data_IF_479273558254
#
_entry.id   IF_479273558254
#
_cell.length_a   1.000
_cell.length_b   1.000
_cell.length_c   1.000
_cell.angle_alpha   90.00
_cell.angle_beta   90.00
_cell.angle_gamma   90.00
#
_symmetry.space_group_name_H-M   'P 1'
#
loop_
_entity.id
_entity.type
_entity.pdbx_description
1 polymer ?
#
# COMPACT_ATOMS: atom_id res chain seq x y z
N UNK A 1 -75.16 0.81 19.43
CA UNK A 1 -74.90 -0.52 18.83
C UNK A 1 -73.47 -0.73 18.19
N UNK A 2 -72.43 -0.57 19.16
CA UNK A 2 -70.68 -0.31 19.07
C UNK A 2 -70.42 -1.85 18.55
N UNK A 3 -69.84 -1.64 17.62
CA UNK A 3 -69.57 -2.89 17.07
C UNK A 3 -67.93 -3.63 17.51
N UNK A 4 -67.47 -3.86 18.11
CA UNK A 4 -66.46 -4.19 18.71
C UNK A 4 -65.36 -5.22 17.65
N UNK A 5 -64.16 -4.76 16.78
CA UNK A 5 -63.85 -5.63 16.36
C UNK A 5 -62.31 -6.09 17.46
N UNK A 6 -62.44 -7.77 16.78
CA UNK A 6 -62.13 -8.64 17.89
C UNK A 6 -60.18 -8.18 18.02
N UNK A 7 -59.72 -8.30 19.04
CA UNK A 7 -58.07 -8.11 19.42
C UNK A 7 -57.80 -8.74 18.95
N UNK A 8 -57.93 -10.19 17.62
CA UNK A 8 -56.97 -11.15 17.30
C UNK A 8 -56.79 -10.70 16.04
N UNK A 9 -57.33 -10.03 15.29
CA UNK A 9 -56.70 -9.42 13.63
C UNK A 9 -56.11 -8.25 14.03
N UNK A 10 -55.60 -7.82 14.65
CA UNK A 10 -54.55 -6.70 15.13
C UNK A 10 -53.66 -7.23 15.05
N UNK A 11 -53.08 -8.57 15.82
CA UNK A 11 -52.09 -8.98 16.71
C UNK A 11 -51.05 -9.98 15.36
N UNK A 12 -52.40 -10.23 14.56
CA UNK A 12 -52.36 -11.38 13.32
C UNK A 12 -51.20 -10.63 12.31
N UNK A 13 -51.58 -9.34 11.83
CA UNK A 13 -50.78 -8.48 11.05
C UNK A 13 -49.31 -8.06 11.65
N UNK A 14 -49.06 -7.66 12.97
CA UNK A 14 -47.85 -7.34 13.16
C UNK A 14 -47.16 -8.52 13.59
N UNK A 15 -47.36 -9.64 13.25
CA UNK A 15 -46.29 -11.21 13.46
C UNK A 15 -45.85 -10.93 12.13
N UNK A 16 -46.27 -10.65 10.85
CA UNK A 16 -45.65 -11.27 9.57
C UNK A 16 -45.32 -9.88 8.97
N UNK A 17 -44.80 -8.96 9.73
CA UNK A 17 -43.57 -8.31 8.89
C UNK A 17 -42.45 -9.17 9.64
N UNK A 18 -41.82 -10.16 9.39
CA UNK A 18 -40.30 -10.70 9.55
C UNK A 18 -39.85 -10.11 9.09
N UNK A 19 -38.89 -9.41 10.27
CA UNK A 19 -37.96 -8.75 10.29
C UNK A 19 -36.90 -8.92 9.43
N UNK A 20 -37.11 -8.35 8.15
CA UNK A 20 -35.61 -8.77 7.38
C UNK A 20 -34.16 -8.75 8.23
N UNK A 21 -33.87 -10.18 8.68
CA UNK A 21 -33.06 -10.15 9.40
C UNK A 21 -31.80 -10.02 8.41
N UNK A 22 -31.43 -8.53 8.82
CA UNK A 22 -30.45 -7.99 8.13
C UNK A 22 -29.14 -9.02 8.42
N UNK A 23 -28.65 -9.92 7.82
CA UNK A 23 -27.63 -10.25 8.33
C UNK A 23 -26.24 -9.44 8.25
N UNK A 24 -25.67 -9.10 9.47
CA UNK A 24 -24.85 -8.65 9.92
C UNK A 24 -23.29 -8.93 9.29
N UNK A 25 -23.21 -8.35 8.08
CA UNK A 25 -21.95 -8.71 7.40
C UNK A 25 -21.16 -8.83 8.49
N UNK A 26 -20.02 -10.36 8.54
CA UNK A 26 -19.58 -10.16 9.41
C UNK A 26 -18.02 -9.66 9.17
N UNK A 27 -17.48 -8.29 9.91
CA UNK A 27 -16.45 -7.68 9.33
C UNK A 27 -15.18 -8.94 8.95
N UNK A 28 -14.86 -9.85 10.15
CA UNK A 28 -13.80 -10.85 9.46
C UNK A 28 -13.91 -11.32 8.15
N UNK A 29 -15.49 -11.59 8.05
CA UNK A 29 -15.35 -12.58 6.90
C UNK A 29 -15.84 -11.85 5.54
N UNK A 30 -15.62 -10.61 5.32
CA UNK A 30 -15.78 -9.87 4.46
C UNK A 30 -14.39 -9.13 4.19
N UNK A 31 -13.85 -8.90 5.40
CA UNK A 31 -11.59 -8.25 5.10
C UNK A 31 -11.18 -9.92 4.68
N UNK A 32 -11.19 -11.08 5.38
CA UNK A 32 -10.88 -12.00 4.91
C UNK A 32 -11.15 -12.65 3.49
N UNK A 33 -11.87 -12.58 2.63
CA UNK A 33 -12.92 -12.98 1.65
C UNK A 33 -11.87 -11.96 0.80
N UNK A 34 -12.03 -10.51 1.04
CA UNK A 34 -11.12 -9.73 0.05
C UNK A 34 -9.79 -9.72 0.51
N UNK A 35 -8.65 -10.15 1.23
CA UNK A 35 -7.41 -10.52 1.71
C UNK A 35 -7.30 -12.00 0.71
N UNK A 36 -8.23 -13.20 0.90
CA UNK A 36 -8.04 -14.48 0.35
C UNK A 36 -7.91 -14.00 -1.31
N UNK A 37 -8.67 -13.14 -1.80
CA UNK A 37 -8.66 -12.30 -3.37
C UNK A 37 -7.34 -12.23 -3.59
N UNK A 38 -6.91 -11.17 -2.93
CA UNK A 38 -5.77 -10.14 -3.07
C UNK A 38 -4.69 -11.35 -3.19
N UNK A 39 -4.48 -12.12 -2.27
CA UNK A 39 -3.20 -13.17 -2.26
C UNK A 39 -3.45 -14.33 -3.49
N UNK A 40 -4.32 -14.53 -3.79
CA UNK A 40 -4.78 -15.40 -5.16
C UNK A 40 -4.09 -14.56 -5.84
N UNK A 41 -4.43 -13.26 -6.72
CA UNK A 41 -4.19 -12.83 -7.08
C UNK A 41 -2.77 -12.33 -7.27
N UNK A 42 -2.62 -11.79 -6.26
CA UNK A 42 -0.64 -11.76 -6.04
C UNK A 42 0.23 -13.44 -6.69
N UNK A 43 -0.87 -14.48 -5.81
CA UNK A 43 0.12 -15.52 -6.52
C UNK A 43 -0.03 -15.70 -8.00
N UNK A 44 -1.11 -15.02 -8.54
CA UNK A 44 -1.26 -15.18 -10.25
C UNK A 44 -0.28 -14.53 -10.85
N UNK A 45 -0.11 -13.16 -10.11
CA UNK A 45 0.63 -11.91 -11.07
C UNK A 45 2.05 -12.32 -11.24
N UNK A 46 2.56 -12.82 -9.89
CA UNK A 46 3.87 -13.22 -9.83
C UNK A 46 4.06 -14.79 -10.33
N UNK A 47 2.89 -15.76 -10.49
CA UNK A 47 3.57 -16.87 -11.34
C UNK A 47 3.15 -16.56 -13.01
N UNK A 48 2.51 -16.02 -13.16
CA UNK A 48 2.52 -15.17 -14.61
C UNK A 48 4.09 -14.39 -15.05
N UNK A 49 4.15 -13.60 -13.85
CA UNK A 49 5.69 -13.20 -14.48
C UNK A 49 6.79 -14.01 -14.36
N UNK A 50 6.72 -15.06 -13.76
CA UNK A 50 7.68 -16.24 -13.88
C UNK A 50 7.79 -16.83 -14.78
N UNK A 51 6.72 -17.56 -15.22
CA UNK A 51 6.21 -18.05 -16.47
C UNK A 51 6.58 -17.86 -17.77
N UNK A 52 6.08 -16.52 -17.85
CA UNK A 52 6.38 -15.63 -19.23
C UNK A 52 7.90 -15.51 -19.24
N UNK A 53 8.63 -15.54 -18.24
CA UNK A 53 10.12 -15.52 -18.63
C UNK A 53 10.89 -13.54 -18.34
N UNK A 54 9.41 -12.88 -17.87
CA UNK A 54 9.97 -10.95 -17.75
C UNK A 54 10.73 -11.05 -16.68
N UNK A 55 10.95 -12.01 -15.18
CA UNK A 55 11.76 -12.12 -14.35
C UNK A 55 13.03 -11.53 -14.82
N UNK A 56 13.38 -11.28 -15.33
CA UNK A 56 14.89 -10.71 -15.85
C UNK A 56 15.75 -9.43 -15.31
N UNK A 57 16.45 -9.56 -14.88
CA UNK A 57 17.24 -8.18 -14.17
C UNK A 57 16.82 -6.75 -15.47
N UNK A 58 16.69 -5.62 -15.15
CA UNK A 58 17.01 -4.58 -16.21
C UNK A 58 17.82 -3.98 -16.05
N UNK A 59 18.45 -3.60 -17.39
CA UNK A 59 19.33 -2.66 -17.84
C UNK A 59 19.27 -1.56 -17.43
N UNK A 60 19.71 -0.73 -16.62
CA UNK A 60 20.70 0.50 -16.64
C UNK A 60 20.94 1.30 -17.72
N UNK A 61 21.70 0.73 -18.82
CA UNK A 61 21.74 1.21 -19.75
C UNK A 61 23.19 2.20 -19.51
N UNK A 62 23.44 2.98 -20.59
CA UNK A 62 24.76 3.88 -20.99
C UNK A 62 24.85 5.04 -19.72
N UNK A 63 24.15 5.83 -19.30
CA UNK A 63 24.54 7.02 -18.43
C UNK A 63 25.01 6.14 -17.25
N UNK A 64 26.37 7.01 -17.08
CA UNK A 64 26.58 6.64 -15.22
C UNK A 64 26.01 7.31 -14.28
N UNK A 65 25.81 6.25 -13.42
CA UNK A 65 25.49 6.53 -12.40
C UNK A 65 26.49 7.22 -11.27
N UNK A 66 26.00 8.57 -10.60
CA UNK A 66 26.86 9.00 -9.79
C UNK A 66 27.31 8.68 -8.53
N UNK A 67 28.73 8.84 -8.21
CA UNK A 67 28.53 7.94 -7.04
C UNK A 67 28.13 8.81 -5.64
N UNK A 68 27.45 9.76 -5.72
CA UNK A 68 26.23 9.80 -4.17
C UNK A 68 25.22 9.12 -4.59
N UNK A 69 24.89 8.70 -5.77
CA UNK A 69 23.59 7.92 -5.57
C UNK A 69 23.85 6.43 -5.43
N UNK A 70 25.41 6.11 -5.90
CA UNK A 70 25.84 4.46 -5.57
C UNK A 70 25.87 4.44 -4.35
N UNK A 71 26.65 5.16 -3.71
CA UNK A 71 26.87 4.78 -2.09
C UNK A 71 25.05 5.02 -1.27
N UNK A 72 24.33 5.81 -2.15
CA UNK A 72 23.14 5.52 -1.05
C UNK A 72 22.35 4.49 -1.81
N UNK A 73 22.39 3.95 -3.08
CA UNK A 73 22.08 2.57 -3.20
C UNK A 73 22.55 1.40 -2.35
N UNK A 74 23.81 1.40 -2.21
CA UNK A 74 24.41 0.48 -1.45
C UNK A 74 23.95 0.17 -0.14
N UNK A 75 23.65 1.75 0.99
CA UNK A 75 22.92 1.81 2.14
C UNK A 75 21.18 1.23 2.03
N UNK A 76 20.55 1.59 0.89
CA UNK A 76 19.49 1.09 1.19
C UNK A 76 19.38 -0.38 1.16
N UNK A 77 20.13 -1.06 0.08
CA UNK A 77 20.56 -2.67 -0.50
C UNK A 77 20.83 -3.26 1.07
N UNK A 78 21.53 -2.61 2.10
CA UNK A 78 21.66 -3.23 3.83
C UNK A 78 21.18 -2.76 4.53
N UNK A 79 20.43 -2.12 4.68
CA UNK A 79 19.76 -1.32 5.55
C UNK A 79 18.28 -1.48 5.51
N UNK A 80 17.58 -1.72 4.12
CA UNK A 80 16.05 -2.08 4.22
C UNK A 80 15.84 -3.86 4.04
N UNK A 81 16.77 -4.39 4.12
CA UNK A 81 16.77 -6.15 4.10
C UNK A 81 17.15 -6.80 5.51
N UNK A 82 17.95 -5.72 6.05
CA UNK A 82 18.38 -5.69 7.81
C UNK A 82 17.49 -5.19 8.79
N UNK A 83 16.80 -3.93 8.20
CA UNK A 83 15.12 -3.84 8.91
C UNK A 83 14.25 -4.83 8.69
N UNK A 84 13.84 -5.28 7.34
CA UNK A 84 13.05 -6.46 7.52
C UNK A 84 13.32 -7.31 8.27
N UNK A 85 14.35 -8.07 8.25
CA UNK A 85 14.73 -8.88 9.56
C UNK A 85 14.82 -9.11 10.93
N UNK A 86 14.51 -7.46 11.50
CA UNK A 86 14.78 -7.16 12.68
C UNK A 86 13.38 -7.12 12.66
N UNK A 87 12.35 -6.63 11.60
CA UNK A 87 10.91 -6.87 11.80
C UNK A 87 10.72 -8.02 11.85
N UNK A 88 10.91 -9.49 11.25
CA UNK A 88 10.46 -10.53 11.30
C UNK A 88 10.57 -10.99 12.22
N UNK A 89 11.91 -10.74 12.57
CA UNK A 89 12.82 -11.07 14.36
C UNK A 89 12.10 -10.69 15.31
N UNK A 90 11.03 -9.58 15.59
CA UNK A 90 10.49 -9.13 16.25
C UNK A 90 9.02 -9.59 16.42
N UNK A 91 8.10 -9.73 15.07
CA UNK A 91 7.21 -10.55 15.10
C UNK A 91 6.99 -11.80 15.50
N UNK A 92 7.70 -12.76 15.39
CA UNK A 92 7.80 -14.41 15.63
C UNK A 92 8.28 -14.05 16.72
N UNK A 93 9.29 -13.76 17.78
CA UNK A 93 9.51 -13.75 18.92
C UNK A 93 8.19 -12.84 19.75
N UNK A 94 7.62 -12.51 19.50
CA UNK A 94 6.21 -11.82 19.59
C UNK A 94 5.41 -12.96 20.12
N UNK A 95 5.20 -13.41 18.94
CA UNK A 95 3.95 -14.04 18.89
C UNK A 95 4.12 -15.30 19.18
N UNK A 96 5.50 -16.11 19.55
CA UNK A 96 5.85 -16.48 20.32
C UNK A 96 5.70 -16.86 21.62
N UNK A 97 5.78 -16.03 22.06
CA UNK A 97 5.54 -15.35 23.77
C UNK A 97 4.38 -15.16 23.95
N UNK A 98 3.33 -14.87 23.22
CA UNK A 98 2.12 -14.53 23.44
C UNK A 98 1.40 -16.13 23.07
N UNK A 99 2.15 -17.02 22.66
CA UNK A 99 1.47 -18.35 22.27
C UNK A 99 0.66 -18.17 20.88
N UNK A 100 0.05 -17.16 20.38
CA UNK A 100 -0.73 -16.75 19.34
C UNK A 100 -0.23 -15.27 18.13
N UNK A 101 -0.26 -15.69 16.99
CA UNK A 101 -0.22 -14.81 16.27
C UNK A 101 -1.06 -13.37 16.74
N UNK A 102 0.27 -12.47 16.57
CA UNK A 102 -0.13 -11.25 17.34
C UNK A 102 -0.61 -10.20 15.62
N UNK A 103 -0.93 -9.28 16.40
CA UNK A 103 -1.76 -8.14 15.02
C UNK A 103 -0.28 -7.32 14.16
N UNK A 104 0.91 -7.12 14.84
CA UNK A 104 1.99 -6.78 14.55
C UNK A 104 2.91 -7.63 12.80
N UNK A 105 2.22 -9.31 13.56
CA UNK A 105 2.62 -10.28 13.26
C UNK A 105 1.48 -10.48 11.30
N UNK A 106 0.09 -9.94 11.89
CA UNK A 106 -0.75 -10.06 10.79
C UNK A 106 -0.28 -8.68 9.90
N UNK A 107 0.12 -7.51 10.53
CA UNK A 107 0.77 -6.39 9.68
C UNK A 107 1.58 -6.49 9.01
N UNK A 108 2.83 -7.31 9.39
CA UNK A 108 3.74 -8.03 8.59
C UNK A 108 3.66 -8.73 7.24
N UNK A 109 3.34 -9.58 7.77
CA UNK A 109 2.84 -10.90 7.10
C UNK A 109 1.92 -9.63 5.69
N UNK A 110 0.67 -9.67 6.20
CA UNK A 110 -0.39 -8.96 5.12
C UNK A 110 0.39 -7.62 4.31
N UNK A 111 1.24 -6.84 4.81
CA UNK A 111 2.03 -5.99 3.82
C UNK A 111 3.14 -6.89 3.04
N UNK A 112 4.18 -7.59 3.48
CA UNK A 112 5.20 -8.18 2.68
C UNK A 112 3.91 -8.88 1.05
N UNK A 113 2.97 -9.12 1.77
CA UNK A 113 2.15 -9.64 0.48
C UNK A 113 1.63 -8.63 -0.29
N UNK A 114 1.42 -7.43 0.21
CA UNK A 114 0.86 -6.35 -0.45
C UNK A 114 1.49 -5.93 -1.63
N UNK A 115 3.33 -6.24 -1.52
CA UNK A 115 4.16 -5.72 -2.73
C UNK A 115 3.94 -5.75 -4.13
N UNK A 116 2.99 -7.16 -4.53
CA UNK A 116 2.66 -6.89 -5.59
C UNK A 116 1.87 -5.77 -6.06
N UNK A 117 1.56 -4.99 -5.67
CA UNK A 117 0.59 -4.11 -6.06
C UNK A 117 1.51 -2.69 -6.02
N UNK A 118 2.76 -2.45 -5.50
CA UNK A 118 3.55 -1.33 -5.88
C UNK A 118 3.31 -0.88 -7.20
N UNK A 119 3.50 -1.83 -8.24
CA UNK A 119 4.04 -0.94 -9.76
C UNK A 119 2.48 -0.92 -10.32
N UNK A 120 1.34 -1.02 -9.09
CA UNK A 120 0.01 -0.52 -10.11
C UNK A 120 0.03 1.04 -10.12
N UNK A 121 0.65 1.41 -9.47
CA UNK A 121 0.96 3.33 -9.44
C UNK A 121 1.03 3.36 -10.72
N UNK A 122 1.54 2.45 -11.51
CA UNK A 122 1.79 2.60 -13.54
C UNK A 122 1.27 2.14 -14.22
N UNK A 123 -0.35 1.98 -13.68
CA UNK A 123 -1.59 1.03 -14.55
C UNK A 123 -1.64 1.97 -16.08
N UNK A 124 -2.27 3.23 -15.67
CA UNK A 124 -2.42 3.60 -17.39
C UNK A 124 -1.08 4.11 -17.87
N UNK A 125 0.16 4.79 -17.24
CA UNK A 125 1.18 5.16 -17.82
C UNK A 125 2.54 5.29 -16.36
N UNK A 126 3.82 5.24 -17.38
CA UNK A 126 4.61 5.30 -16.19
C UNK A 126 4.26 6.83 -14.86
N UNK A 127 4.23 6.55 -14.04
CA UNK A 127 3.81 7.74 -12.74
C UNK A 127 5.06 7.50 -11.60
N UNK A 128 5.94 6.29 -11.53
CA UNK A 128 6.52 6.02 -10.68
C UNK A 128 7.97 5.31 -11.47
N UNK A 129 9.59 5.09 -11.18
CA UNK A 129 10.50 4.63 -11.70
C UNK A 129 11.35 4.65 -10.46
N UNK A 130 11.89 3.31 -10.44
CA UNK A 130 12.71 2.81 -9.47
C UNK A 130 14.57 2.99 -10.52
N UNK A 131 15.36 3.33 -9.66
CA UNK A 131 16.72 3.05 -10.30
C UNK A 131 17.17 1.54 -10.38
N UNK A 132 17.44 1.60 -11.69
CA UNK A 132 17.83 0.17 -12.30
C UNK A 132 19.36 -0.26 -12.16
N UNK A 133 20.07 0.65 -11.60
CA UNK A 133 21.85 -0.25 -10.78
C UNK A 133 21.29 -0.65 -9.31
N UNK A 134 19.99 -0.39 -8.59
CA UNK A 134 19.70 -1.41 -7.70
C UNK A 134 19.20 -3.19 -7.70
N UNK A 135 19.71 -3.73 -7.02
CA UNK A 135 19.45 -5.55 -7.64
C UNK A 135 17.97 -5.38 -7.86
N UNK A 136 17.39 -5.71 -8.85
CA UNK A 136 16.41 -5.96 -9.49
C UNK A 136 15.83 -6.67 -10.80
N UNK A 137 14.63 -6.32 -11.03
CA UNK A 137 14.14 -8.08 -12.11
C UNK A 137 12.94 -6.59 -12.83
N UNK A 138 12.75 -6.89 -14.31
CA UNK A 138 12.03 -6.78 -14.74
C UNK A 138 10.26 -6.52 -13.88
N UNK A 139 9.92 -5.29 -13.90
CA UNK A 139 8.23 -5.32 -12.77
C UNK A 139 7.32 -6.00 -13.74
N UNK A 140 6.68 -6.44 -12.91
CA UNK A 140 5.02 -7.38 -13.66
C UNK A 140 3.77 -6.80 -13.90
N UNK A 141 4.07 -5.29 -13.77
CA UNK A 141 2.67 -5.13 -14.22
C UNK A 141 2.21 -5.38 -15.45
N UNK A 142 2.71 -5.31 -16.55
CA UNK A 142 2.70 -6.13 -17.70
C UNK A 142 1.69 -7.46 -17.61
N UNK A 143 2.05 -8.36 -16.95
CA UNK A 143 1.13 -9.31 -16.47
C UNK A 143 -0.19 -9.51 -15.83
N UNK A 144 -0.26 -8.17 -15.17
CA UNK A 144 -2.06 -7.49 -14.46
C UNK A 144 -2.57 -7.65 -15.39
N UNK A 145 -3.91 -8.42 -15.67
CA UNK A 145 -4.77 -8.47 -16.49
C UNK A 145 -5.68 -7.03 -16.31
N UNK A 146 -5.82 -6.31 -17.60
CA UNK A 146 -6.29 -4.92 -17.95
C UNK A 146 -5.25 -4.36 -17.72
N UNK A 147 -4.25 -4.48 -17.48
CA UNK A 147 -2.70 -3.28 -17.48
C UNK A 147 -2.80 -2.33 -18.88
N UNK A 148 -2.91 -1.20 -18.65
CA UNK A 148 -2.67 -0.24 -19.53
C UNK A 148 -1.47 0.03 -20.09
N UNK A 149 -0.37 0.21 -19.67
CA UNK A 149 1.29 0.89 -19.53
C UNK A 149 2.27 0.22 -20.30
N UNK A 150 2.24 -0.31 -21.80
CA UNK A 150 2.79 -0.97 -22.16
C UNK A 150 4.22 -1.16 -21.81
N UNK A 151 5.14 -2.05 -21.94
CA UNK A 151 6.66 -2.72 -21.59
C UNK A 151 6.81 -2.22 -20.18
N UNK A 152 6.11 -1.82 -19.43
CA UNK A 152 6.16 -1.52 -17.86
C UNK A 152 7.30 -2.72 -17.79
N UNK A 153 7.52 -4.23 -18.03
CA UNK A 153 8.31 -5.12 -17.46
C UNK A 153 9.30 -4.61 -18.22
N UNK A 154 9.89 -3.57 -18.46
CA UNK A 154 11.36 -3.01 -18.68
C UNK A 154 11.45 -2.13 -17.55
N UNK A 155 10.84 -1.33 -16.61
CA UNK A 155 10.93 -1.26 -15.51
C UNK A 155 11.87 -1.77 -14.50
N UNK A 156 12.98 -1.40 -13.79
CA UNK A 156 13.23 -2.30 -12.91
C UNK A 156 12.34 -1.76 -11.76
N UNK A 157 12.13 -3.29 -10.50
CA UNK A 157 11.84 -3.28 -9.40
C UNK A 157 12.71 -3.66 -8.06
N UNK A 158 13.07 -2.83 -7.99
CA UNK A 158 14.12 -3.07 -6.45
C UNK A 158 13.88 -4.21 -5.42
N UNK A 159 13.88 -5.37 -5.64
CA UNK A 159 14.03 -6.43 -4.63
C UNK A 159 14.35 -6.00 -3.00
N UNK A 160 15.60 -5.37 -3.14
CA UNK A 160 16.24 -5.57 -1.73
C UNK A 160 16.19 -4.40 -1.00
N UNK A 161 15.37 -3.24 -1.94
CA UNK A 161 15.00 -1.94 -1.46
C UNK A 161 13.60 -1.99 -1.15
N UNK A 162 12.51 -1.86 -2.47
CA UNK A 162 11.41 -2.06 -2.27
C UNK A 162 10.37 -2.85 -1.71
N UNK A 163 10.84 -4.20 -1.93
CA UNK A 163 10.41 -5.80 -1.40
C UNK A 163 10.54 -5.61 -0.25
N UNK A 164 11.81 -5.30 0.29
CA UNK A 164 11.88 -5.07 1.89
C UNK A 164 11.49 -3.90 2.21
N UNK A 165 10.92 -2.84 2.26
CA UNK A 165 10.63 -1.95 2.56
C UNK A 165 8.91 -2.27 3.00
N UNK A 166 8.51 -2.65 2.26
CA UNK A 166 6.78 -3.56 2.75
C UNK A 166 6.69 -4.20 3.46
N UNK A 167 8.09 -5.35 4.14
CA UNK A 167 7.92 -5.89 5.53
C UNK A 167 8.13 -4.89 6.23
N UNK A 168 8.95 -4.47 6.51
CA UNK A 168 9.07 -3.87 7.82
C UNK A 168 8.75 -2.03 7.97
N UNK A 169 8.64 -1.24 6.86
CA UNK A 169 8.26 -0.23 7.03
C UNK A 169 6.53 0.02 7.84
N UNK A 170 5.66 -0.97 7.33
CA UNK A 170 4.29 -0.59 7.29
C UNK A 170 4.18 -0.71 9.25
N UNK A 171 5.17 -1.34 9.76
CA UNK A 171 5.14 -1.75 11.08
C UNK A 171 5.67 -0.50 11.76
N UNK A 172 7.24 -0.05 11.82
CA UNK A 172 7.90 0.37 12.13
C UNK A 172 7.03 2.23 11.79
N UNK A 173 6.53 2.56 11.06
CA UNK A 173 5.93 3.53 10.71
C UNK A 173 4.04 3.49 11.65
N UNK A 174 3.85 2.37 11.51
CA UNK A 174 2.82 2.39 12.17
C UNK A 174 2.80 2.22 13.95
N UNK A 175 4.46 1.55 14.19
CA UNK A 175 4.25 2.05 15.70
C UNK A 175 4.87 3.41 15.80
N UNK A 176 5.17 4.10 15.19
CA UNK A 176 5.65 5.53 15.14
C UNK A 176 4.21 6.32 15.70
N UNK A 177 3.05 6.10 14.26
CA UNK A 177 1.90 6.58 14.20
C UNK A 177 1.08 6.19 15.63
N UNK A 178 1.19 5.22 16.01
CA UNK A 178 0.66 4.43 17.36
C UNK A 178 1.08 5.04 18.94
N UNK A 179 2.73 5.47 18.71
CA UNK A 179 3.53 6.22 19.78
C UNK A 179 2.45 7.52 19.81
N UNK A 180 2.51 8.36 18.72
CA UNK A 180 2.25 9.99 18.45
C UNK A 180 0.61 9.55 19.24
N UNK A 181 -0.35 9.08 18.44
CA UNK A 181 -1.31 8.34 18.71
C UNK A 181 -1.86 8.64 20.59
N UNK A 182 -0.95 8.06 21.01
CA UNK A 182 -0.68 7.60 22.81
C UNK A 182 -0.43 8.58 23.26
N UNK A 183 0.69 9.57 22.50
CA UNK A 183 1.22 10.62 22.88
C UNK A 183 -0.03 12.16 23.02
N UNK A 184 -0.40 12.27 21.93
CA UNK A 184 -1.90 13.30 22.11
C UNK A 184 -2.75 13.02 22.25
N UNK A 185 -3.27 11.63 22.78
CA UNK A 185 -4.57 10.73 23.97
C UNK A 185 -4.21 11.74 25.79
N UNK A 186 -2.66 11.42 25.85
CA UNK A 186 -2.30 11.37 27.29
C UNK A 186 -1.94 13.24 27.05
N UNK A 187 -2.03 14.04 26.21
CA UNK A 187 -1.89 15.39 26.11
C UNK A 187 -3.74 15.61 26.17
N UNK A 188 -4.55 15.08 25.46
CA UNK A 188 -6.06 15.58 25.29
C UNK A 188 -6.64 14.65 25.30
N UNK A 189 -6.77 13.84 26.37
CA UNK A 189 -7.74 12.67 26.78
C UNK A 189 -9.15 12.58 25.91
N UNK A 190 -9.85 13.96 25.79
CA UNK A 190 -11.26 14.42 24.88
C UNK A 190 -10.77 14.04 23.52
N UNK A 191 -10.33 13.88 23.21
CA UNK A 191 -9.44 13.77 21.52
C UNK A 191 -10.56 12.63 20.89
N UNK A 192 -11.34 12.87 19.77
CA UNK A 192 -12.13 12.04 19.21
C UNK A 192 -10.98 10.96 18.39
N UNK A 193 -11.75 10.27 17.84
CA UNK A 193 -10.97 9.42 16.89
C UNK A 193 -10.16 9.54 15.63
N UNK A 194 -10.84 10.70 14.75
CA UNK A 194 -10.27 11.29 14.02
C UNK A 194 -8.81 12.45 14.31
N UNK A 195 -9.04 13.12 14.69
CA UNK A 195 -7.88 13.72 15.21
C UNK A 195 -6.79 13.36 15.77
N UNK A 196 -6.90 12.79 16.41
CA UNK A 196 -6.58 10.71 16.94
C UNK A 196 -5.34 10.27 15.97
N UNK A 197 -6.04 10.09 15.02
CA UNK A 197 -5.44 9.29 13.86
C UNK A 197 -4.58 10.21 13.34
N UNK A 198 -4.82 11.81 12.71
CA UNK A 198 -4.69 12.86 12.72
C UNK A 198 -3.12 13.28 12.90
N UNK A 199 -2.66 13.16 14.55
CA UNK A 199 -1.52 13.21 14.91
C UNK A 199 -0.64 12.34 14.72
N UNK A 200 -1.05 10.78 14.56
CA UNK A 200 -0.83 9.87 13.97
C UNK A 200 -0.08 9.87 12.55
N UNK A 201 -0.56 10.58 11.75
CA UNK A 201 -0.42 10.49 10.49
C UNK A 201 0.76 11.77 10.56
N UNK A 202 0.62 13.19 11.14
CA UNK A 202 1.66 13.95 10.84
C UNK A 202 2.70 13.48 11.82
N UNK A 203 2.66 13.06 12.08
CA UNK A 203 4.42 12.15 12.57
C UNK A 203 4.76 11.09 11.60
N UNK A 204 4.19 10.34 10.79
CA UNK A 204 4.72 9.53 9.68
C UNK A 204 5.05 10.51 9.02
N UNK A 205 4.11 11.53 8.44
CA UNK A 205 4.55 12.27 7.31
C UNK A 205 5.65 13.06 7.72
N UNK A 206 5.95 13.63 8.69
CA UNK A 206 6.92 14.69 8.73
C UNK A 206 8.59 13.66 8.37
N UNK A 207 8.24 12.22 8.73
CA UNK A 207 9.36 11.86 8.56
C UNK A 207 9.47 11.21 7.52
N UNK A 208 8.52 10.57 6.54
CA UNK A 208 8.42 10.41 5.13
C UNK A 208 8.58 11.42 4.29
N UNK A 209 8.21 12.57 4.03
CA UNK A 209 8.25 13.48 3.18
C UNK A 209 9.73 14.11 3.26
N UNK A 210 10.82 13.92 4.03
CA UNK A 210 12.13 13.46 3.70
C UNK A 210 12.69 12.71 3.63
N UNK A 211 11.98 11.70 3.98
CA UNK A 211 12.72 10.75 3.42
C UNK A 211 12.29 10.06 1.76
N UNK A 212 11.42 10.65 1.20
CA UNK A 212 11.14 10.71 -0.67
C UNK A 212 11.97 11.75 -1.11
N UNK A 213 12.04 13.27 0.02
CA UNK A 213 13.23 14.36 -0.84
C UNK A 213 14.59 13.57 -0.94
N UNK A 214 14.82 13.09 -0.13
CA UNK A 214 15.94 11.91 -0.02
C UNK A 214 16.04 11.16 -1.18
N UNK A 215 15.04 10.44 -1.36
CA UNK A 215 15.23 9.23 -2.29
C UNK A 215 15.11 10.05 -3.52
N UNK A 216 14.38 11.14 -3.73
CA UNK A 216 14.25 11.56 -5.29
C UNK A 216 15.49 12.33 -5.79
N UNK A 217 16.41 12.79 -4.36
CA UNK A 217 17.58 13.65 -4.74
C UNK A 217 18.95 13.03 -4.96
N UNK A 218 18.83 11.63 -4.50
CA UNK A 218 19.94 10.28 -4.70
C UNK A 218 19.39 9.84 -5.39
N UNK A 219 18.61 9.77 -6.72
CA UNK A 219 18.30 9.04 -7.53
C UNK A 219 17.79 7.67 -7.76
N UNK A 220 17.15 7.74 -6.67
CA UNK A 220 16.44 6.16 -6.20
C UNK A 220 15.11 5.97 -6.93
N UNK A 221 14.73 6.92 -6.85
CA UNK A 221 13.40 6.89 -7.23
C UNK A 221 12.91 8.17 -7.81
N UNK A 222 12.33 7.93 -8.80
CA UNK A 222 11.99 9.24 -10.25
C UNK A 222 10.06 9.37 -9.80
N UNK A 223 9.63 10.68 -10.48
CA UNK A 223 8.33 10.62 -10.62
C UNK A 223 8.02 11.26 -12.21
N UNK A 224 7.82 10.41 -13.16
CA UNK A 224 8.04 11.19 -14.61
C UNK A 224 6.36 11.68 -14.97
N UNK A 225 5.51 10.90 -14.20
CA UNK A 225 4.08 12.02 -14.26
C UNK A 225 3.68 12.44 -13.32
N UNK A 226 3.66 13.58 -12.82
CA UNK A 226 3.28 14.41 -11.88
C UNK A 226 2.44 15.88 -12.90
N UNK A 227 1.18 16.14 -11.44
CA UNK A 227 0.44 17.34 -11.36
C UNK A 227 1.19 18.30 -11.30
N UNK A 228 1.95 19.63 -12.18
CA UNK A 228 2.79 20.16 -12.41
C UNK A 228 2.43 21.66 -11.26
N UNK A 229 0.97 21.96 -10.91
CA UNK A 229 0.67 23.05 -9.49
C UNK A 229 0.48 22.23 -8.08
N UNK A 230 1.23 20.80 -8.19
CA UNK A 230 0.86 20.31 -6.62
C UNK A 230 2.66 19.35 -6.89
N UNK A 231 3.40 19.65 -7.29
CA UNK A 231 4.99 19.18 -7.51
C UNK A 231 6.10 20.46 -6.79
N UNK A 232 6.24 19.96 -6.10
CA UNK A 232 8.04 20.48 -5.76
C UNK A 232 9.36 20.07 -7.40
N UNK A 233 9.73 20.85 -7.35
CA UNK A 233 10.70 21.24 -8.57
C UNK A 233 10.00 20.80 -9.66
N UNK A 234 8.80 20.86 -10.12
CA UNK A 234 7.81 20.37 -11.17
C UNK A 234 8.87 20.92 -12.48
N UNK A 235 8.86 20.00 -13.08
CA UNK A 235 9.91 19.69 -14.58
C UNK A 235 11.17 19.57 -14.60
N UNK A 236 12.00 18.98 -13.28
CA UNK A 236 13.08 18.53 -13.39
C UNK A 236 12.98 17.05 -12.77
N UNK A 237 14.57 16.81 -13.11
CA UNK A 237 14.29 15.14 -12.26
C UNK A 237 13.93 14.73 -11.53
N UNK A 238 14.07 15.75 -9.98
CA UNK A 238 14.24 15.50 -8.90
C UNK A 238 12.69 15.93 -8.16
N UNK A 239 12.14 16.31 -9.09
CA UNK A 239 10.24 16.69 -8.84
C UNK A 239 9.97 15.72 -8.07
N UNK A 240 9.07 15.98 -6.64
CA UNK A 240 8.12 15.35 -5.98
C UNK A 240 7.22 16.04 -5.57
N UNK A 241 5.68 14.53 -6.25
CA UNK A 241 4.51 15.32 -5.90
C UNK A 241 4.34 15.60 -4.80
N UNK A 242 3.47 16.77 -4.13
CA UNK A 242 3.34 16.98 -2.63
C UNK A 242 2.08 15.47 -2.19
N UNK A 243 1.35 15.19 -2.96
CA UNK A 243 0.46 14.13 -2.91
C UNK A 243 0.37 12.74 -2.61
N UNK A 244 1.80 12.30 -3.05
CA UNK A 244 2.78 11.27 -2.80
C UNK A 244 2.68 10.52 -1.21
N UNK A 245 3.79 11.55 -1.10
CA UNK A 245 4.49 11.68 0.70
C UNK A 245 2.99 11.39 1.40
N UNK A 246 1.82 12.59 1.07
CA UNK A 246 0.74 12.42 1.89
C UNK A 246 -0.37 11.53 2.11
N UNK A 247 -0.33 10.79 1.14
CA UNK A 247 -1.36 9.69 0.89
C UNK A 247 -0.70 8.48 0.86
N UNK A 248 0.84 8.21 1.22
CA UNK A 248 1.40 6.72 1.13
C UNK A 248 1.90 6.81 3.06
N UNK A 249 1.96 8.63 3.47
CA UNK A 249 1.71 8.63 5.43
C UNK A 249 0.02 8.22 5.55
N UNK A 250 -0.85 8.37 4.81
CA UNK A 250 -1.77 7.85 5.23
C UNK A 250 -2.05 6.17 5.07
N UNK A 251 -1.81 5.41 4.12
CA UNK A 251 -1.43 4.07 4.23
C UNK A 251 -0.37 3.70 5.32
N UNK A 252 0.48 4.13 5.63
CA UNK A 252 1.82 3.61 6.28
C UNK A 252 0.39 4.03 8.14
N UNK A 253 0.11 4.85 8.08
CA UNK A 253 -0.73 5.05 9.44
C UNK A 253 -2.06 4.61 9.62
N UNK A 254 -2.40 3.86 8.51
CA UNK A 254 -3.94 3.08 8.78
C UNK A 254 -3.13 1.95 9.69
N UNK A 255 -2.04 0.88 9.67
CA UNK A 255 -1.22 -0.05 10.06
C UNK A 255 -1.40 0.44 11.70
N UNK A 256 -1.04 1.52 11.86
CA UNK A 256 -0.74 2.16 13.04
C UNK A 256 -2.38 2.15 13.81
N UNK A 257 -3.64 2.60 13.20
CA UNK A 257 -4.78 2.42 13.47
C UNK A 257 -5.23 1.72 13.76
N UNK A 258 -4.92 0.32 13.03
CA UNK A 258 -5.40 -0.92 12.91
C UNK A 258 -4.69 -1.27 14.40
N UNK A 259 -3.89 -1.36 14.89
CA UNK A 259 -2.88 -1.78 15.90
C UNK A 259 -3.60 -0.95 17.58
N UNK A 260 -3.36 0.42 17.08
CA UNK A 260 -4.34 1.14 18.25
C UNK A 260 -5.50 1.43 18.57
N UNK A 261 -6.37 1.48 17.49
CA UNK A 261 -8.28 1.45 17.60
C UNK A 261 -8.57 -0.04 18.01
N UNK A 262 -8.92 -0.31 19.38
CA UNK A 262 -9.55 -1.26 19.58
C UNK A 262 -10.82 -1.02 20.33
N UNK A 263 -11.67 -2.27 19.57
CA UNK A 263 -13.01 -2.71 20.15
C UNK A 263 -13.03 -2.43 21.78
N UNK A 264 -14.36 -2.93 22.23
CA UNK A 264 -14.76 -3.30 23.78
C UNK A 264 -13.63 -4.15 24.15
N UNK A 265 -13.78 -4.99 22.94
CA UNK A 265 -13.22 -6.55 23.37
C UNK A 265 -11.43 -6.98 23.29
N UNK A 266 -11.11 -5.57 22.55
CA UNK A 266 -9.28 -5.68 22.64
C UNK A 266 -9.05 -6.04 20.83
N UNK A 267 -10.25 -6.08 20.28
CA UNK A 267 -10.14 -6.77 18.89
C UNK A 267 -9.84 -5.34 17.80
N UNK A 268 -8.89 -5.70 17.19
CA UNK A 268 -9.18 -4.61 15.70
C UNK A 268 -10.62 -5.11 15.15
N UNK A 269 -10.73 -3.68 14.59
CA UNK A 269 -12.31 -3.44 13.90
C UNK A 269 -12.31 -4.83 12.73
N UNK A 270 -10.87 -4.94 12.01
CA UNK A 270 -11.01 -6.13 10.78
C UNK A 270 -11.50 -7.26 11.15
N UNK A 271 -11.13 -7.90 12.21
CA UNK A 271 -11.18 -9.27 13.09
C UNK A 271 -12.36 -9.13 13.74
N UNK A 272 -12.92 -8.04 14.10
CA UNK A 272 -14.49 -8.46 14.51
C UNK A 272 -15.26 -9.33 14.10
N UNK A 273 -15.90 -10.28 15.46
CA UNK A 273 -16.89 -11.15 14.81
C UNK A 273 -16.34 -12.56 15.17
N UNK A 274 -15.01 -12.61 15.12
CA UNK A 274 -13.48 -14.15 14.92
C UNK A 274 -14.14 -14.94 15.95
N UNK A 275 -14.46 -14.17 17.20
CA UNK A 275 -14.65 -15.42 18.10
C UNK A 275 -16.56 -16.20 18.22
N UNK A 276 -17.17 -15.54 16.96
CA UNK A 276 -18.22 -15.71 16.91
C UNK A 276 -18.60 -17.24 15.95
N UNK A 277 -17.52 -17.37 15.49
CA UNK A 277 -16.78 -18.75 14.19
C UNK A 277 -16.89 -20.00 15.55
N UNK A 278 -17.62 -20.28 16.01
CA UNK A 278 -17.76 -21.70 16.62
C UNK A 278 -17.34 -22.78 16.13
N UNK A 279 -17.47 -22.75 14.77
CA UNK A 279 -16.90 -23.84 13.88
C UNK A 279 -15.07 -23.44 13.90
N UNK A 280 -14.84 -22.57 13.99
CA UNK A 280 -13.50 -21.98 13.72
C UNK A 280 -12.54 -22.34 14.80
N UNK A 281 -11.25 -23.70 14.84
CA UNK A 281 -10.84 -23.81 15.36
C UNK A 281 -9.47 -22.68 15.54
N UNK A 282 -8.75 -22.66 16.51
CA UNK A 282 -7.75 -21.43 16.85
C UNK A 282 -6.62 -21.02 15.56
N UNK A 283 -6.23 -22.16 14.08
CA UNK A 283 -5.46 -22.05 13.26
C UNK A 283 -6.21 -21.36 12.55
N UNK A 284 -7.68 -21.97 12.18
CA UNK A 284 -8.71 -21.06 10.94
C UNK A 284 -8.94 -19.75 11.61
N UNK A 285 -8.97 -18.97 12.81
CA UNK A 285 -9.10 -17.83 13.22
C UNK A 285 -7.94 -17.29 13.14
N UNK A 286 -6.85 -17.41 13.50
CA UNK A 286 -5.41 -16.90 13.21
C UNK A 286 -5.33 -16.46 11.74
N UNK A 287 -5.64 -17.57 10.92
CA UNK A 287 -5.79 -17.50 9.60
C UNK A 287 -6.36 -16.46 8.99
N UNK A 288 -7.86 -16.40 9.79
CA UNK A 288 -9.11 -15.57 8.88
C UNK A 288 -8.15 -14.11 8.90
N UNK A 289 -7.65 -13.98 10.55
CA UNK A 289 -7.55 -12.18 11.24
C UNK A 289 -6.14 -12.30 10.31
N UNK A 290 -5.52 -12.91 9.40
CA UNK A 290 -4.34 -12.49 8.60
C UNK A 290 -4.65 -11.93 7.64
N UNK A 291 -5.95 -12.80 6.92
CA UNK A 291 -5.95 -12.46 5.63
C UNK A 291 -7.46 -11.48 6.08
N UNK A 292 -8.23 -10.80 6.96
CA UNK A 292 -8.48 -10.03 7.21
C UNK A 292 -7.52 -8.83 7.10
N UNK A 293 -6.78 -8.44 7.82
CA UNK A 293 -5.43 -7.54 7.76
C UNK A 293 -4.79 -7.01 6.10
N UNK A 294 -5.04 -8.45 6.08
CA UNK A 294 -4.39 -8.19 4.07
C UNK A 294 -5.59 -7.41 3.80
N UNK A 295 -6.37 -8.16 3.82
CA UNK A 295 -7.48 -7.44 2.91
C UNK A 295 -7.21 -5.74 2.76
N UNK A 296 -7.34 -5.78 4.00
CA UNK A 296 -7.73 -4.00 4.98
C UNK A 296 -6.67 -3.24 4.45
N UNK A 297 -5.21 -3.45 4.74
CA UNK A 297 -4.34 -3.43 4.05
C UNK A 297 -3.89 -3.23 2.17
N UNK A 298 -4.77 -4.05 1.64
CA UNK A 298 -4.48 -3.32 0.31
C UNK A 298 -5.95 -2.61 -0.34
N UNK A 299 -6.68 -2.67 0.53
CA UNK A 299 -7.49 -1.60 0.03
C UNK A 299 -7.14 -0.24 0.06
N UNK A 300 -6.31 -0.18 1.63
CA UNK A 300 -6.08 1.40 1.74
C UNK A 300 -4.98 1.35 0.80
N UNK A 301 -3.82 0.30 0.79
CA UNK A 301 -3.03 1.14 0.02
C UNK A 301 -3.37 1.38 -1.82
N UNK A 302 -3.65 0.29 -2.48
CA UNK A 302 -4.90 0.52 -3.32
C UNK A 302 -5.87 2.10 -4.01
N UNK A 303 -6.63 1.84 -2.98
CA UNK A 303 -7.60 2.64 -2.73
C UNK A 303 -7.03 4.51 -1.99
N UNK A 304 -6.05 4.30 -1.68
CA UNK A 304 -5.89 5.76 -0.64
C UNK A 304 -4.47 6.41 -1.67
N UNK A 305 -3.24 5.35 -2.11
CA UNK A 305 -2.60 5.56 -2.91
C UNK A 305 -2.22 5.00 -3.98
N UNK A 306 -2.64 3.96 -4.86
CA UNK A 306 -2.29 4.11 -6.32
C UNK A 306 -3.23 4.53 -7.09
N UNK A 307 -4.85 4.63 -6.62
CA UNK A 307 -6.06 4.73 -7.60
C UNK A 307 -5.15 6.15 -7.44
N UNK A 308 -5.39 7.32 -6.45
CA UNK A 308 -5.21 9.08 -6.61
C UNK A 308 -4.11 9.15 -7.24
N UNK A 309 -3.11 8.45 -7.26
CA UNK A 309 -1.64 8.95 -7.92
C UNK A 309 -1.29 8.37 -9.18
N UNK A 310 -2.15 7.25 -9.44
CA UNK A 310 -2.41 7.35 -11.58
C UNK A 310 -3.28 7.97 -12.03
N UNK A 311 -4.32 8.64 -11.21
CA UNK A 311 -5.40 9.41 -11.62
C UNK A 311 -4.45 10.83 -12.04
N UNK A 312 -3.70 11.23 -10.85
CA UNK A 312 -2.75 12.55 -11.04
C UNK A 312 -1.98 12.22 -11.66
N UNK A 313 -1.54 11.28 -12.11
CA UNK A 313 -0.44 10.90 -13.46
C UNK A 313 -0.89 11.15 -14.56
N UNK A 314 -2.08 11.14 -15.03
CA UNK A 314 -2.91 11.40 -16.25
C UNK A 314 -3.09 13.43 -16.09
N UNK A 315 -2.85 13.77 -15.42
CA UNK A 315 -2.49 15.25 -16.10
C UNK A 315 -0.72 15.73 -15.72
N UNK A 316 -0.07 14.81 -16.25
CA UNK A 316 1.52 15.08 -15.92
C UNK A 316 1.83 16.34 -17.05
N UNK A 317 2.71 16.81 -16.38
CA UNK A 317 3.54 18.16 -17.55
C UNK A 317 5.19 17.84 -17.61
N UNK A 318 5.51 19.19 -18.58
CA UNK A 318 6.66 19.03 -19.05
C UNK A 318 7.83 18.33 -18.22
N UNK A 319 8.67 17.55 -18.26
CA UNK A 319 9.93 16.80 -17.10
C UNK A 319 10.71 17.17 -18.17
N UNK A 320 12.33 17.27 -17.69
CA UNK A 320 13.17 17.00 -18.12
C UNK A 320 13.63 15.66 -18.12
N UNK A 321 14.33 15.16 -19.25
CA UNK A 321 14.70 13.50 -19.90
C UNK A 321 15.38 12.83 -18.63
N UNK A 322 14.76 12.18 -18.13
CA UNK A 322 15.28 11.35 -16.97
C UNK A 322 16.40 9.95 -17.87
N UNK A 323 17.39 10.24 -16.91
CA UNK A 323 18.92 9.22 -17.09
C UNK A 323 18.19 7.66 -17.57
N UNK A 324 19.02 6.74 -18.66
CA UNK A 324 18.58 5.56 -18.88
C UNK A 324 18.54 4.99 -17.70
N UNK A 325 19.75 4.96 -16.59
CA UNK A 325 19.28 3.75 -15.18
C UNK A 325 18.22 4.38 -14.45
N UNK A 326 16.86 5.30 -14.77
CA UNK A 326 15.99 5.44 -14.11
C UNK A 326 14.96 4.91 -15.38
N UNK A 327 14.50 5.53 -16.36
CA UNK A 327 13.70 5.39 -17.53
C UNK A 327 13.87 4.06 -17.99
N UNK A 328 15.32 3.43 -18.59
CA UNK A 328 15.50 1.71 -18.96
C UNK A 328 15.06 2.01 -20.42
N UNK A 329 14.31 1.12 -20.73
CA UNK A 329 13.37 0.89 -22.21
C UNK A 329 12.32 0.95 -22.01
N UNK A 330 11.93 1.56 -20.77
CA UNK A 330 10.58 1.67 -20.43
C UNK A 330 9.95 2.99 -21.28
N UNK A 331 10.66 3.63 -21.29
CA UNK A 331 9.71 5.41 -22.55
C UNK A 331 11.18 6.08 -22.85
N UNK A 332 10.28 7.03 -23.71
CA UNK A 332 12.02 8.38 -23.74
C UNK A 332 12.51 8.35 -24.47
N UNK A 333 13.93 8.93 -25.20
CA UNK A 333 14.72 8.54 -26.33
C UNK A 333 15.41 7.70 -26.52
N UNK A 334 15.36 6.66 -27.77
CA UNK A 334 16.04 5.76 -28.39
C UNK A 334 14.93 4.41 -27.91
N UNK A 335 13.83 4.89 -27.68
CA UNK A 335 12.86 3.75 -27.44
C UNK A 335 11.55 4.26 -28.06
N UNK A 336 10.31 3.20 -28.52
CA UNK A 336 9.24 3.87 -29.56
C UNK A 336 8.15 4.21 -29.11
N UNK A 337 8.07 4.85 -27.46
CA UNK A 337 7.20 4.94 -26.84
C UNK A 337 7.84 6.39 -26.16
N UNK A 338 7.43 7.66 -26.37
CA UNK A 338 7.39 9.39 -25.27
C UNK A 338 7.11 8.58 -24.03
N UNK A 339 7.75 9.28 -23.05
CA UNK A 339 7.44 9.34 -21.75
C UNK A 339 6.29 9.75 -21.56
N UNK A 340 5.47 9.53 -20.50
CA UNK A 340 4.27 10.53 -20.08
C UNK A 340 4.87 12.07 -19.37
N UNK A 341 5.22 13.30 -20.23
CA UNK A 341 6.11 14.03 -19.93
C UNK A 341 5.65 14.98 -20.76
N UNK A 342 3.65 15.35 -20.39
CA UNK A 342 2.60 16.06 -21.09
C UNK A 342 3.32 17.08 -22.39
N UNK A 343 4.13 16.47 -23.30
CA UNK A 343 4.42 17.40 -24.51
C UNK A 343 3.26 16.97 -24.94
N UNK A 344 2.95 18.43 -25.10
CA UNK A 344 1.43 19.09 -26.05
C UNK A 344 1.14 18.47 -27.43
N UNK A 345 0.70 17.98 -28.05
CA UNK A 345 0.53 17.48 -29.53
C UNK A 345 0.61 18.45 -30.26
N UNK A 346 0.87 19.60 -29.91
CA UNK A 346 1.10 21.13 -30.59
C UNK A 346 2.95 21.56 -31.20
N UNK A 347 3.75 21.23 -30.58
CA UNK A 347 5.54 21.09 -31.14
C UNK A 347 5.70 19.94 -31.62
N UNK A 348 4.94 20.38 -32.80
CA UNK A 348 5.69 19.37 -34.32
C UNK A 348 5.74 20.81 -35.52
#
# INVERSE_FOLDING_TARGET
MTDLKSPDEVGRVESAVESAQIKTVRPVLFWSGVGAVCILFAAYVYTSWIVSGNATPADPGPDLIPGGTQLAMTIFQIACPTLALVAIVYVVRKSLRERQLCVEAAVVIGSAIAWWHDPLINWFQPVLFYNAGLVNFGNWMENVPGSLSPGSRLMAEPVLMIGMIYIWMPLAMGKLAGWAMRRARRRWPTLGPVRTFFAGWLAVYVIEFPLEIFAVHHGLVAYPASIPGATLWAGQTVQIPLYGPILWSLVLSSSGALMFFRNRNGQIRVEAGVETLRWAGPRVKALLRVLAVTGFLHVVAIGVYDLPVNLAGLYAGPTETYPTYMRTQYCGPDTPRACPDGTLFDDQ
#
